data_IF_690068449422
#
_entry.id   IF_690068449422
#
_cell.length_a   1.000
_cell.length_b   1.000
_cell.length_c   1.000
_cell.angle_alpha   90.00
_cell.angle_beta   90.00
_cell.angle_gamma   90.00
#
_symmetry.space_group_name_H-M   'P 1'
#
loop_
_entity.id
_entity.type
_entity.pdbx_description
1 polymer ?
#
# COMPACT_ATOMS: atom_id res chain seq x y z
N UNK A 1 -14.33 -16.10 -27.09
CA UNK A 1 -14.22 -14.31 -27.32
C UNK A 1 -14.73 -13.92 -25.80
N UNK A 2 -15.32 -14.51 -24.87
CA UNK A 2 -15.30 -13.76 -23.31
C UNK A 2 -14.38 -14.15 -22.06
N UNK A 3 -13.19 -14.94 -22.43
CA UNK A 3 -12.03 -14.92 -21.75
C UNK A 3 -11.10 -13.88 -21.84
N UNK A 4 -11.21 -12.88 -22.73
CA UNK A 4 -10.48 -11.81 -23.35
C UNK A 4 -11.01 -10.67 -22.71
N UNK A 5 -12.07 -10.46 -22.63
CA UNK A 5 -13.05 -9.10 -21.90
C UNK A 5 -13.08 -9.31 -20.50
N UNK A 6 -13.17 -8.19 -19.91
CA UNK A 6 -13.29 -7.24 -18.37
C UNK A 6 -12.19 -8.02 -17.63
N UNK A 7 -11.04 -7.57 -17.99
CA UNK A 7 -10.06 -8.17 -17.24
C UNK A 7 -9.73 -7.35 -15.90
N UNK A 8 -9.69 -7.41 -15.10
CA UNK A 8 -8.70 -6.61 -13.61
C UNK A 8 -7.73 -6.56 -14.13
N UNK A 9 -6.89 -5.77 -14.67
CA UNK A 9 -5.35 -5.47 -15.10
C UNK A 9 -5.32 -3.83 -15.43
N UNK A 10 -4.35 -3.15 -15.54
CA UNK A 10 -4.29 -2.20 -16.20
C UNK A 10 -3.46 -2.14 -17.45
N UNK A 11 -3.54 -0.85 -18.03
CA UNK A 11 -2.35 -0.88 -19.02
C UNK A 11 -1.52 -0.41 -19.14
N UNK A 12 -0.96 -0.15 -18.66
CA UNK A 12 0.76 -0.11 -17.95
C UNK A 12 1.28 -1.18 -17.48
N UNK A 13 0.76 -2.51 -16.71
CA UNK A 13 1.06 -3.96 -16.13
C UNK A 13 1.16 -4.08 -17.54
N UNK A 14 0.08 -3.90 -18.72
CA UNK A 14 0.80 -4.95 -19.92
C UNK A 14 1.55 -4.36 -20.69
N UNK A 15 1.65 -3.05 -20.92
CA UNK A 15 2.79 -2.30 -21.36
C UNK A 15 4.33 -3.06 -21.10
N UNK A 16 4.53 -2.86 -19.31
CA UNK A 16 5.78 -3.13 -18.95
C UNK A 16 5.95 -4.91 -19.19
N UNK A 17 4.65 -5.94 -19.09
CA UNK A 17 4.85 -7.14 -19.55
C UNK A 17 5.25 -7.17 -21.03
N UNK A 18 4.32 -6.49 -22.08
CA UNK A 18 5.00 -6.92 -23.48
C UNK A 18 6.02 -6.40 -23.76
N UNK A 19 6.96 -5.43 -23.35
CA UNK A 19 7.83 -4.94 -23.09
C UNK A 19 9.02 -5.79 -23.03
N UNK A 20 9.10 -6.68 -21.28
CA UNK A 20 9.92 -7.30 -21.39
C UNK A 20 9.76 -8.91 -21.93
N UNK A 21 8.59 -9.09 -22.32
CA UNK A 21 8.82 -10.11 -23.42
C UNK A 21 9.41 -10.24 -24.78
N UNK A 22 8.95 -8.83 -25.27
CA UNK A 22 9.71 -8.28 -26.46
C UNK A 22 11.23 -8.90 -26.64
N UNK A 23 11.35 -8.02 -25.21
CA UNK A 23 12.86 -7.69 -24.73
C UNK A 23 13.92 -9.01 -25.13
N UNK A 24 12.91 -9.85 -24.31
CA UNK A 24 13.60 -11.70 -23.89
C UNK A 24 14.19 -11.69 -25.14
N UNK A 25 12.76 -11.66 -26.08
CA UNK A 25 13.00 -11.99 -27.73
C UNK A 25 14.14 -11.21 -28.33
N UNK A 26 14.64 -10.46 -28.02
CA UNK A 26 15.64 -9.72 -28.92
C UNK A 26 14.82 -8.95 -29.85
N UNK A 27 13.90 -8.31 -29.40
CA UNK A 27 12.35 -7.36 -30.05
C UNK A 27 12.17 -6.01 -29.24
N UNK A 28 11.26 -5.48 -30.26
CA UNK A 28 10.60 -3.99 -29.45
C UNK A 28 9.06 -4.48 -29.21
N UNK A 29 8.78 -3.52 -28.31
CA UNK A 29 6.98 -3.58 -28.28
C UNK A 29 6.85 -1.96 -28.08
N UNK A 30 5.73 -1.11 -29.00
CA UNK A 30 5.38 -0.18 -28.90
C UNK A 30 3.98 0.15 -28.38
N UNK A 31 3.74 0.90 -28.09
CA UNK A 31 2.04 1.30 -27.68
C UNK A 31 1.98 3.06 -28.63
N UNK A 32 0.31 2.74 -28.89
CA UNK A 32 0.22 3.60 -29.61
C UNK A 32 -1.82 3.94 -28.79
N UNK A 33 -1.60 5.06 -28.62
CA UNK A 33 -3.28 5.58 -27.99
C UNK A 33 -3.74 6.01 -29.58
N UNK A 34 -4.99 5.24 -29.77
CA UNK A 34 -5.64 5.44 -31.12
C UNK A 34 -6.82 6.39 -31.06
N UNK A 35 -7.10 7.00 -29.29
CA UNK A 35 -8.23 7.61 -28.94
C UNK A 35 -8.26 6.96 -27.05
N UNK A 36 -9.26 7.80 -26.67
CA UNK A 36 -8.80 7.72 -25.17
C UNK A 36 -9.84 6.25 -24.31
N UNK A 37 -9.25 5.23 -24.26
CA UNK A 37 -9.28 4.24 -23.73
C UNK A 37 -9.04 2.99 -24.54
N UNK A 38 -8.41 3.23 -26.20
CA UNK A 38 -8.41 2.63 -27.10
C UNK A 38 -6.57 2.66 -27.29
N UNK A 39 -5.82 1.09 -27.23
CA UNK A 39 -4.34 1.30 -27.66
C UNK A 39 -4.63 0.07 -28.24
N UNK A 40 -3.34 0.43 -29.24
CA UNK A 40 -2.69 -0.74 -29.62
C UNK A 40 -1.27 -0.75 -30.11
N UNK A 41 -0.83 -2.36 -29.30
CA UNK A 41 0.57 -2.69 -29.03
C UNK A 41 0.90 -3.63 -30.32
N UNK A 42 2.22 -3.26 -30.48
CA UNK A 42 3.00 -3.50 -31.90
C UNK A 42 4.07 -4.51 -30.97
N UNK A 43 4.10 -5.49 -31.35
CA UNK A 43 5.39 -6.47 -31.00
C UNK A 43 5.81 -7.20 -32.78
N UNK A 44 7.34 -6.50 -32.18
CA UNK A 44 8.18 -6.99 -33.56
C UNK A 44 9.41 -7.64 -32.43
N UNK A 45 9.40 -8.74 -32.89
CA UNK A 45 10.64 -9.80 -33.05
C UNK A 45 11.13 -10.30 -34.58
N UNK A 46 12.45 -10.36 -34.00
CA UNK A 46 13.29 -11.18 -35.29
C UNK A 46 13.15 -12.57 -35.26
N UNK A 47 12.93 -13.04 -36.75
CA UNK A 47 12.39 -13.95 -37.17
C UNK A 47 10.66 -13.89 -37.44
N UNK A 48 10.35 -13.32 -36.90
CA UNK A 48 8.38 -13.26 -36.97
C UNK A 48 8.38 -12.04 -37.51
N UNK A 49 6.69 -12.43 -37.66
CA UNK A 49 6.13 -11.59 -38.74
C UNK A 49 5.69 -10.51 -37.36
N UNK A 50 5.76 -8.76 -37.13
CA UNK A 50 4.82 -8.17 -36.32
C UNK A 50 2.99 -8.77 -35.60
N UNK A 51 3.05 -8.90 -34.75
CA UNK A 51 2.50 -8.70 -34.08
C UNK A 51 1.58 -8.36 -33.27
N UNK A 52 0.25 -7.89 -32.94
CA UNK A 52 -0.62 -6.42 -33.25
C UNK A 52 -1.73 -6.68 -32.23
N UNK A 53 -2.04 -6.25 -30.69
CA UNK A 53 -3.41 -6.02 -30.02
C UNK A 53 -4.15 -5.07 -30.16
N UNK A 54 -5.48 -5.24 -30.34
CA UNK A 54 -5.90 -3.85 -29.42
C UNK A 54 -6.88 -4.25 -28.19
N UNK A 55 -6.36 -3.09 -27.66
CA UNK A 55 -6.71 -3.48 -26.20
C UNK A 55 -7.75 -2.05 -25.83
N UNK A 56 -8.93 -2.30 -25.45
CA UNK A 56 -10.39 -1.19 -24.82
C UNK A 56 -9.80 -1.54 -23.39
N UNK A 57 -10.15 -0.41 -22.91
CA UNK A 57 -10.37 0.49 -21.63
C UNK A 57 -11.64 0.35 -21.39
N UNK A 58 -12.60 -0.52 -20.71
CA UNK A 58 -14.20 -0.36 -20.50
C UNK A 58 -14.99 0.02 -19.29
N UNK A 59 -15.86 0.08 -19.18
CA UNK A 59 -16.10 0.74 -18.14
C UNK A 59 -16.42 -0.80 -17.03
N UNK A 60 -15.97 -1.93 -17.46
CA UNK A 60 -15.99 -3.17 -17.03
C UNK A 60 -14.74 -4.01 -16.87
N UNK A 61 -13.51 -3.17 -17.50
CA UNK A 61 -11.96 -3.25 -17.05
C UNK A 61 -11.71 -3.54 -18.51
N UNK A 62 -10.43 -3.71 -18.68
CA UNK A 62 -9.81 -4.06 -19.60
C UNK A 62 -10.50 -5.43 -21.00
N UNK A 63 -10.44 -4.70 -22.20
CA UNK A 63 -10.63 -5.90 -23.25
C UNK A 63 -9.78 -6.11 -24.06
N UNK A 64 -9.25 -7.23 -24.25
CA UNK A 64 -8.42 -7.69 -25.51
C UNK A 64 -8.76 -8.41 -27.26
N UNK A 65 -8.34 -7.69 -27.98
CA UNK A 65 -8.83 -8.33 -29.31
C UNK A 65 -7.41 -9.09 -29.97
N UNK A 66 -6.62 -10.06 -29.60
CA UNK A 66 -5.92 -10.39 -30.45
C UNK A 66 -6.01 -10.68 -32.00
N UNK A 67 -7.28 -10.89 -32.85
CA UNK A 67 -6.90 -11.41 -34.25
C UNK A 67 -6.94 -10.18 -35.22
N UNK A 68 -5.89 -9.64 -35.00
CA UNK A 68 -5.33 -8.62 -35.25
C UNK A 68 -4.09 -8.63 -36.37
N UNK A 69 -3.94 -8.04 -37.41
CA UNK A 69 -2.07 -7.42 -37.60
C UNK A 69 -2.01 -9.43 -38.77
N UNK A 70 -0.84 -9.02 -39.09
CA UNK A 70 -0.01 -9.72 -39.87
C UNK A 70 0.11 -11.38 -39.16
N UNK A 71 0.27 -11.35 -37.58
CA UNK A 71 0.95 -12.76 -36.85
C UNK A 71 -0.26 -12.90 -35.40
N UNK A 72 -1.56 -13.57 -36.03
CA UNK A 72 -2.52 -13.67 -35.24
C UNK A 72 -2.16 -14.78 -34.06
N UNK A 73 -1.52 -15.58 -34.73
CA UNK A 73 -0.69 -16.56 -33.37
C UNK A 73 0.05 -16.14 -32.27
N UNK A 74 1.04 -15.15 -32.86
CA UNK A 74 1.75 -14.77 -32.04
C UNK A 74 0.51 -13.51 -30.47
N UNK A 75 -0.07 -12.76 -31.47
CA UNK A 75 -0.93 -12.24 -30.64
C UNK A 75 -1.85 -12.69 -30.15
N UNK A 76 -2.04 -14.09 -30.12
CA UNK A 76 -3.36 -15.10 -29.61
C UNK A 76 -2.85 -15.67 -28.30
N UNK A 77 -1.44 -16.06 -28.53
CA UNK A 77 -0.52 -16.73 -27.30
C UNK A 77 0.04 -15.90 -26.58
N UNK A 78 0.10 -14.31 -26.40
CA UNK A 78 0.30 -12.97 -25.74
C UNK A 78 -0.70 -12.43 -24.62
N UNK A 79 -2.06 -12.57 -25.81
CA UNK A 79 -3.43 -12.34 -24.87
C UNK A 79 -3.70 -13.47 -24.29
N UNK A 80 -3.20 -14.58 -24.54
CA UNK A 80 -3.64 -15.60 -23.39
C UNK A 80 -2.95 -15.70 -22.08
N UNK A 81 -1.49 -15.06 -22.04
CA UNK A 81 -0.89 -15.29 -21.06
C UNK A 81 -1.21 -13.91 -20.17
N UNK A 82 -1.52 -13.01 -21.01
CA UNK A 82 -2.27 -11.91 -19.75
C UNK A 82 -3.41 -12.42 -19.31
N UNK A 83 -4.22 -12.86 -20.12
CA UNK A 83 -5.55 -13.57 -19.55
C UNK A 83 -5.30 -14.49 -18.60
N UNK A 84 -4.52 -15.45 -18.04
CA UNK A 84 -3.90 -16.21 -17.47
C UNK A 84 -3.15 -15.74 -16.21
N UNK A 85 -2.96 -14.36 -16.05
CA UNK A 85 -2.32 -13.84 -14.94
C UNK A 85 -3.55 -12.52 -14.56
N UNK A 86 -4.45 -12.43 -15.40
CA UNK A 86 -4.98 -11.29 -14.88
C UNK A 86 -6.43 -12.04 -14.18
N UNK A 87 -7.05 -11.08 -13.19
CA UNK A 87 -8.42 -11.30 -12.56
C UNK A 87 -9.35 -10.73 -13.41
N UNK A 88 -10.77 -11.59 -13.60
CA UNK A 88 -11.56 -10.95 -14.05
C UNK A 88 -12.57 -9.74 -13.22
N UNK A 89 -12.96 -9.06 -13.57
CA UNK A 89 -13.86 -7.96 -13.13
C UNK A 89 -15.03 -8.38 -12.87
N UNK A 90 -14.84 -8.32 -11.28
CA UNK A 90 -16.36 -8.81 -10.34
C UNK A 90 -16.82 -7.70 -9.58
N UNK A 91 -18.17 -7.66 -9.43
CA UNK A 91 -19.15 -6.77 -8.33
C UNK A 91 -18.68 -7.19 -6.96
N UNK A 92 -17.99 -6.31 -6.44
CA UNK A 92 -17.77 -6.29 -4.90
C UNK A 92 -17.99 -4.97 -3.76
N UNK A 93 -18.34 -5.70 -2.47
CA UNK A 93 -19.04 -4.66 -1.47
C UNK A 93 -18.36 -5.52 -0.77
N UNK A 94 -17.72 -4.43 0.53
CA UNK A 94 -17.20 -4.54 2.12
C UNK A 94 -17.90 -3.65 2.39
N UNK A 95 -18.36 -3.63 4.36
CA UNK A 95 -18.19 -2.63 5.00
C UNK A 95 -17.34 -2.95 6.05
N UNK A 96 -17.82 -1.69 7.14
CA UNK A 96 -16.84 -1.53 8.19
C UNK A 96 -17.84 -1.05 9.10
N UNK A 97 -17.48 -1.15 10.46
CA UNK A 97 -18.51 -0.83 11.38
C UNK A 97 -17.84 0.13 12.35
N UNK A 98 -18.32 0.84 13.24
CA UNK A 98 -17.51 1.72 14.02
C UNK A 98 -16.42 2.55 13.39
N UNK A 99 -16.74 3.27 12.40
CA UNK A 99 -16.13 4.27 11.93
C UNK A 99 -16.65 5.63 12.12
N UNK A 100 -15.87 6.68 13.06
CA UNK A 100 -16.00 7.81 13.19
C UNK A 100 -16.16 8.74 12.13
N UNK A 101 -17.04 9.51 12.52
CA UNK A 101 -17.21 10.36 11.25
C UNK A 101 -15.80 11.23 10.50
N UNK A 102 -14.95 11.89 11.28
CA UNK A 102 -13.66 12.40 11.22
C UNK A 102 -12.72 11.19 10.75
N UNK A 103 -12.74 10.00 10.67
CA UNK A 103 -11.85 8.96 10.15
C UNK A 103 -12.63 8.59 8.63
N UNK A 104 -14.10 8.80 8.44
CA UNK A 104 -14.40 8.90 7.37
C UNK A 104 -13.96 10.47 6.34
N UNK A 105 -13.80 11.42 6.98
CA UNK A 105 -12.95 12.58 6.51
C UNK A 105 -11.71 12.32 6.29
N UNK A 106 -10.77 12.00 7.22
CA UNK A 106 -9.53 11.27 6.63
C UNK A 106 -9.50 10.48 5.46
N UNK A 107 -10.34 9.66 5.34
CA UNK A 107 -10.31 8.80 4.01
C UNK A 107 -10.74 9.61 2.78
N UNK A 108 -11.82 10.48 2.73
CA UNK A 108 -11.75 11.52 2.00
C UNK A 108 -10.29 12.56 1.23
N UNK A 109 -10.41 12.96 2.48
CA UNK A 109 -9.07 13.14 2.30
C UNK A 109 -7.68 12.71 2.03
N UNK A 110 -7.37 11.78 2.07
CA UNK A 110 -6.36 11.03 1.51
C UNK A 110 -6.56 10.23 -0.11
N UNK A 111 -7.93 10.11 -0.27
CA UNK A 111 -8.20 10.29 -2.02
C UNK A 111 -8.12 11.78 -2.55
N UNK A 112 -8.30 12.19 -1.76
CA UNK A 112 -8.51 14.10 -2.83
C UNK A 112 -5.98 13.81 -2.91
N UNK A 113 -5.55 13.70 -1.95
CA UNK A 113 -4.08 13.71 -2.25
C UNK A 113 -3.48 12.78 -2.95
N UNK A 114 -4.44 11.82 -3.38
CA UNK A 114 -4.25 10.96 -4.50
C UNK A 114 -4.69 11.34 -5.90
N UNK A 115 -5.42 12.54 -5.53
CA UNK A 115 -5.91 12.94 -7.06
C UNK A 115 -7.12 11.71 -7.96
N UNK A 116 -8.01 11.15 -7.16
CA UNK A 116 -8.59 10.17 -6.87
C UNK A 116 -9.88 11.62 -7.03
N UNK A 117 -10.80 11.52 -8.45
CA UNK A 117 -11.52 12.12 -8.59
C UNK A 117 -12.97 11.85 -7.66
N UNK A 118 -13.43 12.25 -6.55
CA UNK A 118 -14.32 12.71 -5.72
C UNK A 118 -16.20 13.56 -6.01
N UNK A 119 -16.78 13.00 -6.18
CA UNK A 119 -18.44 13.45 -6.65
C UNK A 119 -18.86 12.92 -5.65
N UNK A 120 -19.16 14.04 -4.65
CA UNK A 120 -20.41 14.08 -4.08
C UNK A 120 -21.43 13.84 -4.25
N UNK A 121 -22.42 12.75 -3.95
CA UNK A 121 -23.82 12.34 -4.58
C UNK A 121 -25.05 13.07 -3.56
N UNK A 122 -24.57 12.64 -2.71
CA UNK A 122 -25.85 13.15 -1.46
C UNK A 122 -25.04 13.05 -0.28
N UNK A 123 -25.80 14.01 0.61
CA UNK A 123 -24.94 14.37 2.06
C UNK A 123 -26.61 14.91 2.59
N UNK A 124 -27.37 13.82 3.58
CA UNK A 124 -28.63 14.20 4.00
C UNK A 124 -28.56 13.46 5.83
N UNK A 125 -29.07 13.88 6.57
CA UNK A 125 -29.03 13.53 7.69
C UNK A 125 -28.80 12.10 8.51
N UNK A 126 -28.83 11.32 7.47
CA UNK A 126 -28.51 9.63 7.50
C UNK A 126 -27.49 9.44 6.69
N UNK A 127 -27.07 9.79 6.10
CA UNK A 127 -25.69 9.35 5.16
C UNK A 127 -25.43 10.34 4.27
N UNK A 128 -24.30 9.87 3.85
CA UNK A 128 -23.23 10.59 2.60
C UNK A 128 -22.79 9.64 1.99
N UNK A 129 -22.71 9.97 0.78
CA UNK A 129 -22.50 8.93 -0.60
C UNK A 129 -21.33 9.93 -1.32
N UNK A 130 -20.64 9.06 -1.72
CA UNK A 130 -19.14 9.43 -2.53
C UNK A 130 -19.20 8.57 -4.00
N UNK A 131 -18.68 9.25 -4.82
CA UNK A 131 -18.96 8.23 -5.94
C UNK A 131 -17.06 8.41 -6.04
N UNK A 132 -15.94 7.46 -6.54
CA UNK A 132 -15.03 7.85 -6.52
C UNK A 132 -14.56 7.27 -7.98
N UNK A 133 -13.58 8.12 -8.32
CA UNK A 133 -12.84 7.36 -9.55
C UNK A 133 -11.67 8.14 -9.74
N UNK A 134 -10.78 6.86 -10.23
CA UNK A 134 -9.30 7.22 -11.13
C UNK A 134 -9.55 7.10 -12.43
N UNK A 135 -8.78 8.28 -12.68
CA UNK A 135 -9.16 8.98 -14.42
C UNK A 135 -9.62 7.71 -15.40
N UNK A 136 -9.56 6.71 -14.84
CA UNK A 136 -10.20 5.47 -15.99
C UNK A 136 -11.51 5.30 -15.70
N UNK A 137 -12.56 5.06 -16.95
CA UNK A 137 -14.10 4.72 -16.60
C UNK A 137 -14.63 3.72 -15.31
N UNK A 138 -13.74 3.52 -14.47
CA UNK A 138 -14.18 2.61 -13.20
C UNK A 138 -14.50 3.35 -12.01
N UNK A 139 -15.52 3.36 -11.10
CA UNK A 139 -16.26 3.98 -10.61
C UNK A 139 -16.37 3.03 -9.19
N UNK A 140 -16.34 3.46 -8.20
CA UNK A 140 -16.82 2.67 -6.56
C UNK A 140 -17.40 3.80 -5.68
N UNK A 141 -18.64 3.36 -4.95
CA UNK A 141 -19.13 4.45 -4.29
C UNK A 141 -19.16 3.76 -3.29
N UNK A 142 -18.95 5.05 -2.20
CA UNK A 142 -18.66 4.90 -0.62
C UNK A 142 -19.72 5.76 -0.30
N UNK A 143 -20.78 4.57 1.00
CA UNK A 143 -21.68 5.98 1.60
C UNK A 143 -21.47 5.14 3.07
N UNK A 144 -21.14 6.41 3.72
CA UNK A 144 -21.05 6.60 5.15
C UNK A 144 -22.53 7.11 6.30
N UNK A 145 -23.25 5.86 6.49
CA UNK A 145 -24.59 5.96 7.29
C UNK A 145 -24.00 6.28 8.89
N UNK A 146 -24.63 7.55 8.86
CA UNK A 146 -24.42 8.69 10.46
C UNK A 146 -24.97 7.86 11.77
N UNK A 147 -25.81 7.32 11.44
CA UNK A 147 -26.97 6.94 12.20
C UNK A 147 -25.87 5.38 13.37
N UNK A 148 -25.44 4.80 12.34
CA UNK A 148 -24.94 3.71 12.64
C UNK A 148 -23.24 3.73 12.49
N UNK A 149 -22.89 4.64 12.49
CA UNK A 149 -20.81 4.88 12.22
C UNK A 149 -20.83 3.44 11.08
N UNK A 150 -21.05 2.86 9.88
CA UNK A 150 -20.97 2.03 9.28
C UNK A 150 -20.51 3.02 7.87
N UNK A 151 -19.59 2.56 7.12
CA UNK A 151 -19.15 2.50 5.63
C UNK A 151 -19.37 1.48 5.06
N UNK A 152 -20.06 1.53 4.05
CA UNK A 152 -19.88 0.62 2.78
C UNK A 152 -19.43 1.22 1.61
N UNK A 153 -18.87 -0.03 0.70
CA UNK A 153 -17.91 0.05 -0.08
C UNK A 153 -18.61 -0.12 -1.40
N UNK A 154 -19.19 -0.14 -2.04
CA UNK A 154 -19.57 -0.94 -3.48
C UNK A 154 -19.23 -0.41 -4.92
N UNK A 155 -18.69 -1.55 -5.67
CA UNK A 155 -18.76 -1.50 -6.83
C UNK A 155 -17.51 -2.84 -7.67
N UNK A 156 -16.91 -2.26 -8.49
CA UNK A 156 -16.20 -3.20 -9.13
C UNK A 156 -14.36 -3.81 -8.13
N UNK A 157 -14.16 -4.90 -8.47
CA UNK A 157 -13.26 -5.47 -7.24
C UNK A 157 -11.55 -4.53 -7.65
N UNK A 158 -11.33 -3.64 -8.75
CA UNK A 158 -10.30 -2.95 -8.82
C UNK A 158 -9.48 -2.34 -8.19
N UNK A 159 -8.20 -2.05 -8.68
CA UNK A 159 -7.62 -1.15 -7.57
C UNK A 159 -7.60 -0.05 -6.95
N UNK A 160 -8.62 0.75 -7.24
CA UNK A 160 -9.27 1.72 -6.37
C UNK A 160 -9.91 1.13 -5.11
N UNK A 161 -10.75 -0.35 -5.21
CA UNK A 161 -11.46 -0.82 -4.47
C UNK A 161 -10.85 -1.40 -3.34
N UNK A 162 -9.81 -2.05 -3.97
CA UNK A 162 -8.87 -2.92 -3.02
C UNK A 162 -7.75 -1.86 -2.07
N UNK A 163 -7.53 -0.62 -2.59
CA UNK A 163 -6.71 0.56 -2.13
C UNK A 163 -8.19 1.16 -0.72
N UNK A 164 -9.32 1.34 -1.42
CA UNK A 164 -10.26 1.97 -0.50
C UNK A 164 -10.27 1.04 0.79
N UNK A 165 -10.90 -0.26 0.58
CA UNK A 165 -10.82 -1.49 1.51
C UNK A 165 -9.68 -0.80 2.52
N UNK A 166 -8.21 -1.20 2.40
CA UNK A 166 -7.15 -1.25 2.45
C UNK A 166 -6.98 -0.53 3.50
N UNK A 167 -7.45 0.93 3.26
CA UNK A 167 -7.33 2.08 3.85
C UNK A 167 -7.99 1.62 5.62
N UNK A 168 -9.51 1.55 4.91
CA UNK A 168 -10.25 1.10 6.38
C UNK A 168 -9.64 0.34 6.73
N UNK A 169 -9.13 -1.02 6.24
CA UNK A 169 -8.96 -2.00 7.29
C UNK A 169 -7.54 -1.33 8.26
N UNK A 170 -6.63 -0.66 7.35
CA UNK A 170 -5.67 0.10 8.43
C UNK A 170 -5.70 0.87 9.03
N UNK A 171 -7.36 1.47 9.51
CA UNK A 171 -7.38 2.66 10.60
C UNK A 171 -8.39 1.30 11.52
N UNK A 172 -8.87 0.30 11.52
CA UNK A 172 -9.82 -0.18 12.22
C UNK A 172 -9.49 -1.73 12.96
N UNK A 173 -8.53 -2.31 12.12
CA UNK A 173 -7.77 -3.36 12.74
C UNK A 173 -8.10 -3.77 14.23
N UNK A 174 -8.94 -4.95 14.11
CA UNK A 174 -8.83 -5.53 15.56
C UNK A 174 -7.80 -6.91 15.32
N UNK A 175 -8.08 -7.67 14.17
CA UNK A 175 -7.34 -9.40 13.88
C UNK A 175 -6.30 -9.09 12.70
N UNK A 176 -5.38 -9.08 12.65
CA UNK A 176 -4.15 -9.55 11.96
C UNK A 176 -4.19 -10.53 10.52
N UNK A 177 -5.25 -11.17 10.85
CA UNK A 177 -5.72 -12.37 10.04
C UNK A 177 -7.05 -11.35 8.99
N UNK A 178 -7.73 -10.54 9.02
CA UNK A 178 -8.46 -10.02 8.68
C UNK A 178 -8.07 -9.23 7.21
N UNK A 179 -7.06 -8.51 7.67
CA UNK A 179 -5.88 -8.11 6.44
C UNK A 179 -5.11 -8.68 5.72
N UNK A 180 -4.73 -9.95 6.07
CA UNK A 180 -4.00 -11.13 4.99
C UNK A 180 -5.44 -11.64 4.20
N UNK A 181 -6.51 -11.98 4.59
CA UNK A 181 -7.29 -12.81 3.85
C UNK A 181 -7.83 -11.55 2.83
N UNK A 182 -7.89 -10.13 3.02
CA UNK A 182 -8.19 -8.96 1.80
C UNK A 182 -6.99 -8.64 1.63
N UNK A 183 -5.85 -8.73 1.75
CA UNK A 183 -4.50 -8.64 0.59
C UNK A 183 -4.51 -9.92 -0.04
N UNK A 184 -5.24 -11.23 0.35
CA UNK A 184 -4.58 -12.35 -0.29
C UNK A 184 -6.50 -12.54 -1.27
N UNK A 185 -6.62 -12.18 -2.18
CA UNK A 185 -8.30 -12.48 -2.86
C UNK A 185 -8.25 -14.00 -3.09
N UNK A 186 -7.53 -14.92 -2.99
CA UNK A 186 -7.76 -16.30 -3.71
C UNK A 186 -7.90 -17.20 -2.10
N UNK A 187 -8.92 -17.44 -1.95
CA UNK A 187 -9.20 -18.63 -0.61
C UNK A 187 -8.58 -19.77 -0.71
N UNK A 188 -8.33 -20.47 -1.57
CA UNK A 188 -7.44 -21.74 -1.64
C UNK A 188 -6.56 -22.09 -0.58
N UNK A 189 -5.63 -21.37 -0.71
CA UNK A 189 -4.21 -21.98 -0.07
C UNK A 189 -4.58 -21.59 1.40
N UNK A 190 -5.16 -20.65 1.91
CA UNK A 190 -5.29 -20.11 3.32
C UNK A 190 -5.30 -20.96 4.39
N UNK A 191 -6.40 -22.12 4.18
CA UNK A 191 -6.36 -23.12 5.20
C UNK A 191 -4.83 -24.20 5.24
N UNK A 192 -3.89 -24.31 4.60
CA UNK A 192 -2.97 -24.43 4.47
C UNK A 192 -1.88 -23.97 5.27
N UNK A 193 -2.05 -22.78 5.46
CA UNK A 193 -1.30 -21.98 5.73
C UNK A 193 -0.70 -21.65 7.54
N UNK A 194 -2.71 -21.82 7.70
CA UNK A 194 -3.13 -21.44 8.96
C UNK A 194 -2.61 -22.33 9.77
N UNK A 195 -1.93 -23.60 9.61
CA UNK A 195 -1.32 -24.69 10.11
C UNK A 195 0.27 -24.55 10.52
N UNK A 196 0.95 -23.85 9.37
CA UNK A 196 1.91 -23.19 9.49
C UNK A 196 2.55 -22.79 10.21
N UNK A 197 1.55 -21.35 10.81
CA UNK A 197 2.02 -19.77 11.19
C UNK A 197 1.04 -19.97 12.18
N UNK A 198 0.75 -20.51 13.59
CA UNK A 198 -0.01 -19.98 14.37
C UNK A 198 0.17 -18.67 15.21
N UNK A 199 -0.39 -18.22 15.85
CA UNK A 199 -0.37 -17.04 16.45
C UNK A 199 0.63 -17.25 17.23
N UNK A 200 0.55 -17.80 18.04
CA UNK A 200 1.70 -18.32 18.84
C UNK A 200 3.12 -18.48 18.48
N UNK A 201 3.18 -18.92 17.23
CA UNK A 201 4.75 -18.90 16.65
C UNK A 201 5.19 -17.61 16.25
N UNK A 202 4.33 -16.84 15.87
CA UNK A 202 4.69 -15.70 15.32
C UNK A 202 5.21 -15.03 16.46
N UNK A 203 4.23 -14.45 17.27
CA UNK A 203 4.20 -14.08 18.69
C UNK A 203 5.91 -14.77 19.42
N UNK A 204 6.12 -15.98 19.59
CA UNK A 204 7.18 -16.27 20.16
C UNK A 204 8.25 -15.62 19.57
N UNK A 205 8.43 -15.93 18.16
CA UNK A 205 9.28 -16.12 17.19
C UNK A 205 9.90 -14.60 17.25
N UNK A 206 8.63 -12.98 17.59
CA UNK A 206 8.95 -12.55 17.60
C UNK A 206 9.49 -11.89 18.71
N UNK A 207 9.05 -11.81 20.27
CA UNK A 207 9.26 -12.19 20.95
C UNK A 207 10.91 -12.36 21.23
N UNK A 208 11.34 -13.60 20.79
CA UNK A 208 12.70 -13.96 20.70
C UNK A 208 13.78 -13.01 19.75
N UNK A 209 13.39 -12.36 18.67
CA UNK A 209 13.60 -11.50 18.27
C UNK A 209 13.90 -10.34 18.81
N UNK A 210 13.32 -9.53 19.15
CA UNK A 210 12.90 -8.42 19.89
C UNK A 210 13.36 -7.84 21.27
N UNK A 211 13.19 -9.63 22.07
CA UNK A 211 13.63 -9.71 23.55
C UNK A 211 12.98 -8.94 24.36
N UNK A 212 13.34 -8.05 25.73
CA UNK A 212 12.87 -7.68 26.31
C UNK A 212 11.52 -6.04 25.90
N UNK A 213 12.13 -5.52 25.26
CA UNK A 213 11.62 -4.46 24.27
C UNK A 213 10.20 -5.02 23.85
N UNK A 214 9.46 -6.47 23.63
CA UNK A 214 8.30 -6.88 22.97
C UNK A 214 7.92 -6.63 24.48
N UNK A 215 7.72 -7.56 25.05
CA UNK A 215 6.79 -7.19 26.26
C UNK A 215 6.68 -5.49 27.28
N UNK A 216 7.57 -4.92 26.95
CA UNK A 216 7.44 -3.29 27.48
C UNK A 216 6.73 -2.79 26.83
N UNK A 217 5.49 -2.12 27.28
CA UNK A 217 4.03 -1.33 26.70
C UNK A 217 4.59 -0.08 26.84
N UNK A 218 5.78 0.85 27.25
CA UNK A 218 6.25 2.21 27.24
C UNK A 218 6.64 2.10 25.64
N UNK A 219 7.52 1.39 25.42
CA UNK A 219 8.23 1.19 23.65
C UNK A 219 7.43 0.57 22.72
N UNK A 220 6.39 -0.91 23.20
CA UNK A 220 5.59 -1.65 21.91
C UNK A 220 4.42 -1.59 22.66
N UNK A 221 3.01 -0.55 21.83
CA UNK A 221 1.94 -1.25 22.22
C UNK A 221 1.22 -2.71 21.77
N UNK A 222 0.42 -3.08 22.25
CA UNK A 222 -0.54 -4.38 21.59
C UNK A 222 -0.77 -4.21 20.50
N UNK A 223 -1.43 -2.77 19.46
CA UNK A 223 -1.26 -2.82 18.21
C UNK A 223 -0.03 -2.76 17.33
N UNK A 224 0.57 -2.26 17.96
CA UNK A 224 2.18 -2.23 17.41
C UNK A 224 2.66 -4.12 17.31
N UNK A 225 2.62 -4.24 18.06
CA UNK A 225 2.57 -6.21 18.14
C UNK A 225 1.85 -6.91 17.39
N UNK A 226 0.54 -6.50 16.57
CA UNK A 226 -0.20 -6.83 15.69
C UNK A 226 0.46 -6.45 14.72
N UNK A 227 0.50 -5.85 13.84
CA UNK A 227 1.12 -4.93 13.34
C UNK A 227 2.98 -5.43 12.37
N UNK A 228 3.88 -5.56 13.58
CA UNK A 228 4.81 -6.36 13.59
C UNK A 228 4.71 -7.78 13.31
N UNK A 229 3.84 -8.96 13.87
CA UNK A 229 3.45 -9.90 13.29
C UNK A 229 2.50 -9.84 11.88
N UNK A 230 1.56 -9.30 11.54
CA UNK A 230 1.76 -9.01 9.98
C UNK A 230 2.79 -8.94 9.08
N UNK A 231 3.46 -8.24 9.45
CA UNK A 231 4.61 -8.25 8.48
C UNK A 231 6.03 -9.30 8.80
N UNK A 232 5.88 -9.98 9.90
CA UNK A 232 6.31 -10.87 10.08
C UNK A 232 6.06 -12.38 9.49
N UNK A 233 4.55 -12.38 9.55
CA UNK A 233 4.06 -13.24 8.54
C UNK A 233 4.08 -13.01 6.67
N UNK A 234 3.44 -12.20 5.99
CA UNK A 234 3.73 -11.76 5.34
C UNK A 234 5.31 -12.22 4.80
N UNK A 235 6.42 -11.70 5.29
CA UNK A 235 7.50 -12.17 5.21
C UNK A 235 8.02 -13.56 5.24
N UNK A 236 7.18 -14.10 6.37
CA UNK A 236 7.65 -16.05 6.04
C UNK A 236 6.61 -16.32 5.48
N UNK A 237 6.01 -16.06 4.70
CA UNK A 237 5.23 -17.15 3.80
C UNK A 237 5.84 -17.09 2.52
N UNK A 238 6.20 -18.08 1.97
CA UNK A 238 7.35 -19.26 0.68
C UNK A 238 6.08 -18.82 0.03
N UNK A 239 6.28 -17.58 -0.56
CA UNK A 239 5.89 -16.56 -1.85
C UNK A 239 6.57 -15.56 -2.59
N UNK A 240 6.44 -15.96 -3.89
CA UNK A 240 7.37 -15.41 -4.65
C UNK A 240 6.57 -14.00 -4.69
N UNK A 241 6.64 -12.92 -4.49
CA UNK A 241 5.57 -11.65 -4.48
C UNK A 241 6.02 -10.95 -5.68
N UNK A 242 5.54 -10.46 -6.42
CA UNK A 242 6.44 -9.78 -7.74
C UNK A 242 6.23 -8.00 -6.69
N UNK A 243 6.30 -7.93 -5.56
CA UNK A 243 6.47 -6.59 -5.35
C UNK A 243 6.13 -6.74 -3.19
N UNK A 244 7.04 -6.67 -2.45
CA UNK A 244 7.49 -6.96 -0.94
C UNK A 244 6.93 -6.06 -0.11
N UNK A 245 6.63 -4.43 -0.44
CA UNK A 245 6.14 -3.22 0.11
C UNK A 245 5.72 -3.89 1.04
N UNK A 246 4.22 -4.42 0.56
CA UNK A 246 3.21 -4.27 2.00
C UNK A 246 3.51 -5.11 2.88
N UNK A 247 5.00 -6.01 2.80
CA UNK A 247 5.24 -7.42 3.73
C UNK A 247 5.56 -6.53 4.80
N UNK A 248 6.24 -4.72 4.44
CA UNK A 248 7.02 -4.36 5.03
C UNK A 248 6.29 -3.18 6.43
N UNK A 249 4.93 -2.37 5.22
CA UNK A 249 4.33 -1.38 5.51
C UNK A 249 4.04 -0.95 6.86
N UNK A 250 3.07 -2.40 7.45
CA UNK A 250 2.92 -2.64 8.92
C UNK A 250 4.11 -2.14 9.94
N UNK A 251 5.46 -2.90 9.84
CA UNK A 251 6.30 -2.19 10.29
C UNK A 251 7.19 -1.06 10.33
N UNK A 252 6.94 -0.11 9.48
CA UNK A 252 7.96 0.84 8.41
C UNK A 252 6.56 1.91 9.88
N UNK A 253 5.51 1.44 10.00
CA UNK A 253 4.02 2.45 10.72
C UNK A 253 4.32 1.76 12.33
N UNK A 254 5.11 1.10 12.35
CA UNK A 254 5.28 1.02 13.92
C UNK A 254 6.54 1.92 14.57
N UNK A 255 7.24 1.83 13.95
CA UNK A 255 8.88 3.20 13.58
C UNK A 255 7.82 4.19 13.84
N UNK A 256 7.21 4.65 12.90
CA UNK A 256 6.58 6.41 12.48
C UNK A 256 5.98 6.34 13.98
N UNK A 257 4.82 5.17 14.48
CA UNK A 257 4.18 5.74 15.92
C UNK A 257 5.36 5.75 16.54
N UNK A 258 6.09 4.99 16.62
CA UNK A 258 7.64 4.90 18.24
C UNK A 258 7.94 6.70 18.29
N UNK A 259 8.44 7.41 17.08
CA UNK A 259 9.17 8.54 16.88
C UNK A 259 7.93 9.57 17.20
N UNK A 260 6.44 9.10 16.47
CA UNK A 260 5.70 10.33 17.14
C UNK A 260 5.62 10.37 18.56
N UNK A 261 5.72 9.27 19.32
CA UNK A 261 5.41 9.10 21.19
C UNK A 261 6.59 10.07 21.69
N UNK A 262 7.44 9.88 20.78
CA UNK A 262 9.07 10.41 21.69
C UNK A 262 9.22 11.83 21.06
N UNK A 263 8.66 12.32 20.16
CA UNK A 263 8.03 14.16 19.85
C UNK A 263 7.21 14.30 20.69
N UNK A 264 6.07 13.80 21.06
CA UNK A 264 4.82 14.07 21.54
C UNK A 264 5.40 14.53 23.20
N UNK A 265 6.15 13.62 23.66
CA UNK A 265 6.77 13.47 24.87
C UNK A 265 7.74 14.28 25.12
N UNK A 266 8.97 14.85 23.79
CA UNK A 266 9.79 16.01 24.23
C UNK A 266 9.83 16.80 24.26
N UNK A 267 9.25 17.32 22.45
CA UNK A 267 8.73 18.29 22.40
C UNK A 267 7.25 19.31 21.68
N UNK A 268 6.19 18.22 22.47
CA UNK A 268 4.93 18.68 23.14
C UNK A 268 4.07 18.85 22.15
N UNK A 269 3.11 18.72 22.25
CA UNK A 269 1.95 18.64 21.20
C UNK A 269 1.75 20.38 20.15
N UNK A 270 1.90 20.81 20.57
CA UNK A 270 2.66 22.01 20.20
C UNK A 270 3.89 22.04 18.81
N UNK A 271 4.45 21.25 18.52
CA UNK A 271 5.37 20.70 17.60
C UNK A 271 4.52 20.48 16.76
N UNK A 272 3.50 19.63 16.47
CA UNK A 272 2.93 19.09 15.78
C UNK A 272 2.00 20.10 15.15
N UNK A 273 2.13 21.63 15.53
CA UNK A 273 1.24 22.44 15.01
C UNK A 273 0.77 22.16 12.89
N UNK A 274 -0.31 22.40 12.79
CA UNK A 274 -1.01 22.43 11.74
C UNK A 274 -0.30 23.56 11.08
N UNK A 275 0.41 23.38 10.08
CA UNK A 275 0.57 24.86 9.30
C UNK A 275 0.13 24.73 7.82
N UNK A 276 -1.03 24.79 7.80
CA UNK A 276 -1.61 26.30 7.01
C UNK A 276 -2.99 26.55 7.18
N UNK A 277 -3.23 27.69 7.63
CA UNK A 277 -4.85 28.39 7.80
C UNK A 277 -6.04 28.32 6.94
N UNK A 278 -5.61 27.76 5.80
CA UNK A 278 -6.06 27.77 4.55
C UNK A 278 -6.44 26.36 4.03
N UNK A 279 -5.29 25.26 4.73
CA UNK A 279 -5.46 24.21 4.37
C UNK A 279 -5.83 22.84 5.31
N UNK A 280 -5.69 23.46 6.27
CA UNK A 280 -5.53 22.76 7.60
C UNK A 280 -4.72 21.41 7.55
N UNK A 281 -3.87 21.48 7.37
CA UNK A 281 -3.01 20.26 6.66
C UNK A 281 -1.64 20.51 7.84
N UNK A 282 -1.75 18.45 8.55
CA UNK A 282 -0.69 18.70 9.30
C UNK A 282 0.89 18.26 8.78
N UNK A 283 1.33 19.03 8.86
CA UNK A 283 3.28 19.10 8.12
C UNK A 283 4.02 17.66 9.15
N UNK A 284 3.81 17.09 8.73
CA UNK A 284 4.53 15.38 9.07
C UNK A 284 6.06 16.55 9.88
N UNK A 285 6.75 15.62 10.97
CA UNK A 285 7.84 15.72 11.48
C UNK A 285 8.41 17.51 11.51
N UNK A 286 7.57 18.66 11.52
CA UNK A 286 7.77 19.68 11.40
C UNK A 286 9.20 20.05 12.59
N UNK A 287 9.40 19.07 13.41
CA UNK A 287 10.66 19.16 14.12
C UNK A 287 12.17 18.83 13.66
N UNK A 288 12.37 18.63 12.34
CA UNK A 288 13.62 18.63 11.69
C UNK A 288 13.75 18.95 10.16
N UNK A 289 14.98 19.69 10.32
CA UNK A 289 15.48 20.13 9.36
C UNK A 289 15.35 19.36 7.85
N UNK A 290 15.55 19.88 7.29
CA UNK A 290 15.62 19.06 5.39
C UNK A 290 16.99 18.04 5.49
N UNK A 291 17.71 17.96 6.21
CA UNK A 291 19.17 17.31 6.63
C UNK A 291 18.90 15.98 7.33
N UNK A 292 17.39 15.69 7.77
CA UNK A 292 16.87 14.82 8.75
C UNK A 292 17.53 15.30 10.12
N UNK A 293 18.10 16.27 10.68
CA UNK A 293 18.89 16.67 11.80
C UNK A 293 17.37 17.29 12.54
N UNK A 294 17.33 16.97 14.15
CA UNK A 294 16.42 17.70 14.90
C UNK A 294 16.40 19.03 15.38
N UNK A 295 15.84 20.27 14.91
CA UNK A 295 15.77 21.29 15.26
C UNK A 295 16.19 22.00 16.69
N UNK A 296 17.15 23.00 16.95
CA UNK A 296 18.18 22.89 17.65
C UNK A 296 17.19 23.43 18.88
N UNK A 297 16.37 24.04 18.66
CA UNK A 297 15.47 23.93 19.69
C UNK A 297 14.80 23.24 20.21
N UNK A 298 14.90 22.16 20.26
CA UNK A 298 14.14 20.48 20.62
C UNK A 298 15.59 19.89 21.25
N UNK A 299 16.81 20.20 21.12
CA UNK A 299 17.83 19.37 21.39
C UNK A 299 17.98 19.80 23.14
N UNK A 300 17.33 20.88 23.42
CA UNK A 300 17.90 21.17 24.69
C UNK A 300 17.65 20.28 26.23
N UNK A 301 17.02 19.68 26.04
CA UNK A 301 16.25 18.36 26.70
C UNK A 301 16.51 16.99 26.66
N UNK A 302 17.52 17.28 25.57
CA UNK A 302 17.86 15.75 25.14
C UNK A 302 19.54 15.60 24.96
N UNK A 303 20.01 14.26 25.99
CA UNK A 303 21.51 14.06 25.43
C UNK A 303 21.86 13.25 24.00
N UNK A 304 22.95 13.41 24.12
CA UNK A 304 23.72 13.30 22.58
C UNK A 304 23.02 11.63 22.15
N UNK A 305 23.18 10.44 22.96
CA UNK A 305 22.89 9.30 22.37
C UNK A 305 21.17 8.92 22.34
N UNK A 306 20.06 9.94 22.88
CA UNK A 306 18.57 10.18 22.34
C UNK A 306 18.61 11.08 21.57
N UNK A 307 19.35 12.59 20.97
CA UNK A 307 19.26 12.67 19.63
C UNK A 307 19.77 11.73 18.26
N UNK A 308 20.79 11.41 18.71
CA UNK A 308 21.18 10.19 17.69
C UNK A 308 20.00 9.50 17.19
N UNK A 309 19.68 8.96 18.44
CA UNK A 309 18.77 7.61 17.97
C UNK A 309 17.59 8.00 17.03
N UNK A 310 16.74 9.64 17.83
CA UNK A 310 15.49 10.36 16.67
C UNK A 310 15.99 10.60 15.62
N UNK A 311 17.35 11.09 15.45
CA UNK A 311 17.82 11.64 13.73
C UNK A 311 17.26 10.23 13.40
N UNK A 312 18.34 9.21 13.23
CA UNK A 312 18.22 7.80 12.64
C UNK A 312 17.06 7.61 12.86
N UNK A 313 16.06 7.45 13.54
CA UNK A 313 14.43 7.24 12.85
C UNK A 313 13.97 7.77 12.16
N UNK A 314 14.14 9.41 12.00
CA UNK A 314 13.53 9.97 11.22
C UNK A 314 14.14 10.00 9.93
N UNK A 315 15.79 9.48 10.09
CA UNK A 315 16.17 9.30 8.68
C UNK A 315 15.52 8.00 7.48
N UNK A 316 15.78 7.47 8.68
CA UNK A 316 14.88 5.84 8.11
C UNK A 316 13.73 6.44 7.71
N UNK A 317 12.59 6.55 8.22
CA UNK A 317 11.38 6.94 8.26
C UNK A 317 10.67 7.58 6.55
N UNK A 318 12.15 8.87 6.57
CA UNK A 318 12.03 9.30 5.16
C UNK A 318 12.43 9.05 4.62
N UNK A 319 13.75 8.51 4.55
CA UNK A 319 13.75 7.66 3.12
C UNK A 319 13.38 6.41 2.68
N UNK A 320 12.71 5.84 3.90
CA UNK A 320 11.60 4.68 3.37
C UNK A 320 10.44 4.96 3.25
N UNK A 321 9.75 5.61 3.96
CA UNK A 321 8.26 6.42 3.30
C UNK A 321 8.03 7.22 2.17
N UNK A 322 9.17 8.17 2.37
CA UNK A 322 8.94 9.26 1.06
C UNK A 322 9.48 7.88 -0.03
N UNK A 323 10.00 7.41 0.06
CA UNK A 323 10.52 6.91 -1.67
C UNK A 323 9.35 5.33 -1.53
N UNK A 324 8.97 4.50 -0.56
CA UNK A 324 8.17 3.83 -0.86
C UNK A 324 6.51 3.90 -0.79
N UNK A 325 6.42 5.49 -0.34
CA UNK A 325 5.20 5.72 -0.55
C UNK A 325 4.82 6.70 -1.24
N UNK A 326 5.74 7.48 -1.67
CA UNK A 326 5.49 7.88 -3.15
C UNK A 326 6.34 8.23 -4.02
N UNK A 327 5.56 7.94 -5.29
CA UNK A 327 6.12 8.11 -6.54
C UNK A 327 7.07 9.58 -6.77
N UNK A 328 8.50 9.53 -6.10
CA UNK A 328 9.15 11.12 -6.13
C UNK A 328 9.97 10.92 -7.94
N UNK A 329 9.60 9.86 -8.09
CA UNK A 329 10.86 9.61 -9.60
C UNK A 329 9.67 9.45 -11.23
N UNK A 330 10.52 8.54 -11.80
CA UNK A 330 9.41 8.75 -12.97
C UNK A 330 9.08 7.13 -13.01
N UNK A 331 9.44 6.35 -12.13
CA UNK A 331 9.11 4.62 -11.99
C UNK A 331 9.00 4.62 -10.00
N UNK A 332 8.04 4.08 -9.75
CA UNK A 332 8.16 3.91 -7.97
C UNK A 332 9.01 2.74 -7.84
N UNK A 333 9.94 3.17 -6.49
CA UNK A 333 10.63 2.18 -6.06
C UNK A 333 9.71 0.95 -5.33
N UNK A 334 10.38 -0.48 -6.15
CA UNK A 334 9.67 -1.42 -5.57
C UNK A 334 10.44 -1.79 -4.32
N UNK A 335 10.04 -2.81 -3.94
CA UNK A 335 10.43 -4.01 -3.10
C UNK A 335 10.53 -5.54 -3.76
N UNK A 336 11.65 -5.79 -4.73
CA UNK A 336 11.09 -6.45 -5.75
C UNK A 336 11.65 -7.74 -5.29
N UNK A 337 12.51 -7.92 -4.29
CA UNK A 337 12.90 -9.07 -3.50
C UNK A 337 12.69 -9.17 -2.10
N UNK A 338 12.52 -9.98 -1.67
CA UNK A 338 12.32 -10.85 -0.40
C UNK A 338 13.14 -10.27 0.89
N UNK A 339 14.42 -10.70 0.43
CA UNK A 339 15.61 -9.87 1.33
C UNK A 339 15.58 -8.53 1.63
N UNK A 340 15.48 -7.76 0.85
CA UNK A 340 15.57 -6.16 0.86
C UNK A 340 14.46 -5.91 1.90
N UNK A 341 12.92 -6.36 1.62
CA UNK A 341 12.08 -6.41 2.57
C UNK A 341 12.28 -7.03 4.21
N UNK A 342 13.02 -8.21 4.04
CA UNK A 342 13.65 -8.94 5.44
C UNK A 342 15.00 -7.73 5.90
N UNK A 343 15.41 -7.33 5.39
CA UNK A 343 16.39 -5.94 5.74
C UNK A 343 15.56 -5.00 6.41
N UNK A 344 14.69 -4.09 5.48
CA UNK A 344 14.26 -3.41 6.12
C UNK A 344 13.13 -3.49 7.34
N UNK A 345 12.91 -4.80 7.99
CA UNK A 345 12.23 -5.46 8.89
C UNK A 345 13.15 -5.39 9.83
N UNK A 346 14.09 -6.46 9.57
CA UNK A 346 15.59 -6.38 10.41
C UNK A 346 15.61 -5.20 10.64
N UNK A 347 15.79 -3.73 10.04
CA UNK A 347 16.64 -2.81 10.81
C UNK A 347 15.55 -2.07 11.93
N UNK A 348 14.37 -2.36 11.21
CA UNK A 348 13.14 -1.83 12.03
C UNK A 348 12.68 -2.61 13.55
N UNK A 349 13.02 -3.44 13.38
CA UNK A 349 13.77 -4.80 14.91
C UNK A 349 14.81 -4.67 15.56
N UNK A 350 16.05 -3.75 14.93
CA UNK A 350 17.34 -3.04 15.81
C UNK A 350 16.77 -1.49 16.35
N UNK A 351 15.99 -0.58 15.68
CA UNK A 351 15.36 0.10 16.38
C UNK A 351 15.01 0.39 17.67
N UNK A 352 13.47 -0.61 17.80
CA UNK A 352 12.99 -1.07 18.70
C UNK A 352 13.77 -1.71 19.93
N UNK A 353 14.44 -2.89 19.71
CA UNK A 353 15.53 -3.44 20.61
C UNK A 353 16.14 -2.06 21.23
N UNK A 354 16.81 -1.34 20.51
CA UNK A 354 17.70 0.01 20.75
C UNK A 354 16.82 0.84 21.66
N UNK A 355 15.53 0.92 21.46
CA UNK A 355 14.70 1.58 22.18
C UNK A 355 14.37 0.97 24.15
N UNK A 356 15.36 -0.07 24.25
CA UNK A 356 15.15 -0.28 26.00
C UNK A 356 16.02 -0.14 26.08
N UNK A 357 17.31 0.69 25.44
CA UNK A 357 18.51 1.08 26.06
C UNK A 357 18.00 2.29 26.94
N UNK A 358 19.02 1.96 28.66
CA UNK A 358 18.26 2.88 29.38
C UNK A 358 18.39 4.68 29.35
N UNK A 359 19.26 5.18 28.46
CA UNK A 359 19.24 6.18 27.59
C UNK A 359 17.81 6.76 26.72
N UNK A 360 17.83 5.63 26.43
CA UNK A 360 16.71 5.99 24.89
C UNK A 360 15.34 5.49 25.23
N UNK A 361 15.31 4.92 26.53
CA UNK A 361 14.06 4.24 27.52
C UNK A 361 13.32 5.95 28.16
N UNK A 362 14.38 6.86 28.49
CA UNK A 362 13.64 8.30 29.27
C UNK A 362 13.14 8.57 27.91
N UNK A 363 13.18 8.61 26.90
CA UNK A 363 12.55 9.21 25.65
C UNK A 363 11.45 9.13 25.80
N UNK A 364 10.13 7.74 26.99
CA UNK A 364 9.29 7.52 26.76
C UNK A 364 8.77 7.45 28.10
N UNK A 365 9.11 8.13 28.58
CA UNK A 365 8.64 8.68 30.26
C UNK A 365 8.37 10.27 29.99
#
# INVERSE_FOLDING_TARGET
MDDFKNLNINIDDIDKYLKEFASNGNGKCEIKNIKTGSYQFFIEIPGNKKATLNIYETKNGITIYPITGANQELSLKLAKEIVNNAEKVKTSSQSFESIPENLFDEFLQYLGEEKINIQEKSDDDIKKIYKLKNGHKLEITVTYYKTNHKVFIQGKNTKLFKDAVIWFVDKTIKDPDEIIKIVFNSINDFDKYKICFSDNLAESELKNKIGAAYDDNLILYNEEKKWLKVSFYLLNLDMNLPEYYHAVAGSIKVIEGILNRILLNKCGHDSFKLSNSKTKTIIGFAQFEWDCKLKSQYKNKLDASQIKYIEVLYSFIRHQRHELFHNSGINPRLIENKKDAESIFNEIIQFIINANNSNVKELFL
#
